data_IF_134099784423
#
_entry.id   IF_134099784423
#
_cell.length_a   1.000
_cell.length_b   1.000
_cell.length_c   1.000
_cell.angle_alpha   90.00
_cell.angle_beta   90.00
_cell.angle_gamma   90.00
#
_symmetry.space_group_name_H-M   'P 1'
#
loop_
_entity.id
_entity.type
_entity.pdbx_description
1 polymer ?
#
# COMPACT_ATOMS: atom_id res chain seq x y z
N UNK A 1 13.46 -35.78 38.75
CA UNK A 1 14.14 -34.42 37.90
C UNK A 1 13.50 -33.67 37.26
N UNK A 2 11.77 -33.12 37.30
CA UNK A 2 10.38 -32.96 36.61
C UNK A 2 11.00 -31.60 35.44
N UNK A 3 11.29 -31.71 34.36
CA UNK A 3 11.21 -30.52 33.70
C UNK A 3 9.97 -30.11 33.04
N UNK A 4 9.13 -28.81 33.69
CA UNK A 4 7.40 -28.45 33.33
C UNK A 4 8.02 -27.53 31.84
N UNK A 5 7.14 -28.34 31.32
CA UNK A 5 6.82 -27.39 29.52
C UNK A 5 5.87 -26.46 29.32
N UNK A 6 6.28 -25.15 30.31
CA UNK A 6 5.06 -24.13 29.50
C UNK A 6 4.77 -24.47 28.33
N UNK A 7 3.71 -24.52 28.28
CA UNK A 7 3.32 -24.43 26.47
C UNK A 7 2.54 -23.18 26.96
N UNK A 8 3.00 -21.72 26.55
CA UNK A 8 2.41 -20.85 26.09
C UNK A 8 1.33 -20.89 25.09
N UNK A 9 0.57 -20.90 25.51
CA UNK A 9 -0.37 -20.28 24.14
C UNK A 9 -0.76 -18.97 24.25
N UNK A 10 -0.44 -18.49 23.14
CA UNK A 10 -1.12 -16.89 22.71
C UNK A 10 -2.20 -17.08 21.85
N UNK A 11 -3.19 -16.75 22.78
CA UNK A 11 -4.61 -16.60 22.21
C UNK A 11 -4.10 -14.82 21.95
N UNK A 12 -4.83 -15.01 20.76
CA UNK A 12 -4.93 -13.76 19.44
C UNK A 12 -5.89 -13.30 20.03
N UNK A 13 -6.10 -11.95 20.88
CA UNK A 13 -7.31 -11.90 21.12
C UNK A 13 -7.41 -10.59 20.30
N UNK A 14 -8.44 -11.06 19.50
CA UNK A 14 -8.56 -9.89 18.04
C UNK A 14 -9.94 -9.20 19.12
N UNK A 15 -9.26 -8.01 19.96
CA UNK A 15 -10.30 -7.23 20.41
C UNK A 15 -10.72 -6.07 18.89
N UNK A 16 -11.84 -6.65 18.66
CA UNK A 16 -12.45 -5.80 17.79
C UNK A 16 -12.11 -4.16 18.02
N UNK A 17 -11.11 -3.34 17.51
CA UNK A 17 -10.95 -1.89 17.35
C UNK A 17 -11.96 -1.54 16.85
N UNK A 18 -12.86 -0.12 17.32
CA UNK A 18 -14.01 0.37 16.87
C UNK A 18 -13.48 0.17 14.77
N UNK A 19 -14.34 -0.01 13.80
CA UNK A 19 -13.92 0.24 12.17
C UNK A 19 -13.79 1.87 12.68
N UNK A 20 -12.68 2.14 11.90
CA UNK A 20 -12.19 3.81 11.36
C UNK A 20 -11.80 3.61 10.37
N UNK A 21 -13.12 4.21 9.78
CA UNK A 21 -12.69 3.83 8.19
C UNK A 21 -11.38 4.78 7.65
N UNK A 22 -10.29 4.04 6.68
CA UNK A 22 -9.29 4.26 6.05
C UNK A 22 -9.20 4.27 4.44
N UNK A 23 -8.49 5.45 4.30
CA UNK A 23 -8.14 5.07 2.93
C UNK A 23 -6.67 4.15 2.79
N UNK A 24 -6.79 3.40 1.57
CA UNK A 24 -5.74 2.33 1.55
C UNK A 24 -3.90 3.30 1.64
N UNK A 25 -3.56 2.46 1.68
CA UNK A 25 -2.11 3.26 1.63
C UNK A 25 -1.96 4.28 0.46
N UNK A 26 -1.81 5.84 0.72
CA UNK A 26 -1.60 6.71 -0.38
C UNK A 26 -0.88 6.08 -1.63
N UNK A 27 -1.50 5.95 -2.88
CA UNK A 27 -0.73 5.79 -3.97
C UNK A 27 0.59 6.27 -3.98
N UNK A 28 1.22 4.93 -4.14
CA UNK A 28 2.95 5.44 -4.17
C UNK A 28 3.97 4.85 -2.82
N UNK A 29 2.99 4.48 -1.62
CA UNK A 29 4.15 3.64 -0.60
C UNK A 29 4.93 2.41 -1.22
N UNK A 30 6.14 2.67 -1.92
CA UNK A 30 7.01 1.81 -2.18
C UNK A 30 7.35 0.26 -1.68
N UNK A 31 6.48 -0.81 -2.03
CA UNK A 31 7.29 -1.68 -1.53
C UNK A 31 8.85 -1.94 -0.74
N UNK A 32 9.38 -1.06 -0.41
CA UNK A 32 11.03 -0.97 -0.12
C UNK A 32 11.83 -1.68 0.15
N UNK A 33 11.12 -2.45 1.16
CA UNK A 33 11.26 -3.44 1.83
C UNK A 33 11.86 -5.07 0.86
N UNK A 34 11.57 -5.54 0.23
CA UNK A 34 11.41 -6.09 -1.06
C UNK A 34 13.31 -6.34 -1.44
N UNK A 35 13.45 -4.38 -1.93
CA UNK A 35 15.05 -4.68 -2.15
C UNK A 35 16.09 -5.01 -0.90
N UNK A 36 15.66 -4.92 0.59
CA UNK A 36 16.36 -5.16 1.36
C UNK A 36 16.40 -7.03 1.65
N UNK A 37 15.64 -7.91 0.62
CA UNK A 37 15.71 -8.97 0.50
C UNK A 37 16.45 -9.63 -0.30
N UNK A 38 17.61 -8.50 -0.61
CA UNK A 38 18.55 -9.32 -1.05
C UNK A 38 19.78 -9.89 -0.05
N UNK A 39 19.97 -9.61 1.11
CA UNK A 39 20.82 -10.01 1.74
C UNK A 39 20.43 -11.93 1.61
N UNK A 40 21.54 -12.48 2.11
CA UNK A 40 21.68 -13.94 2.50
C UNK A 40 20.63 -13.96 3.90
N UNK A 41 19.55 -15.28 3.26
CA UNK A 41 18.63 -15.12 5.06
C UNK A 41 19.49 -15.55 6.41
N UNK A 42 19.20 -14.41 7.04
CA UNK A 42 19.35 -14.88 8.33
C UNK A 42 19.12 -15.94 8.46
N UNK A 43 19.53 -17.24 9.59
CA UNK A 43 19.50 -18.56 9.95
C UNK A 43 17.90 -18.64 10.70
N UNK A 44 17.14 -17.89 10.30
CA UNK A 44 15.93 -17.98 10.88
C UNK A 44 14.52 -18.09 9.90
N UNK A 45 14.09 -19.19 10.48
CA UNK A 45 12.58 -19.12 9.71
C UNK A 45 11.66 -17.88 9.54
N UNK A 46 11.73 -17.25 10.02
CA UNK A 46 10.67 -16.30 10.59
C UNK A 46 11.64 -14.71 10.76
N UNK A 47 11.31 -14.07 9.70
CA UNK A 47 11.77 -12.39 9.64
C UNK A 47 10.63 -11.41 10.05
N UNK A 48 10.72 -11.17 11.30
CA UNK A 48 9.70 -9.90 11.91
C UNK A 48 10.23 -8.33 11.41
N UNK A 49 9.81 -7.60 10.94
CA UNK A 49 10.00 -5.67 10.97
C UNK A 49 8.89 -5.42 11.90
N UNK A 50 9.21 -4.68 12.48
CA UNK A 50 8.42 -3.46 13.11
C UNK A 50 8.85 -2.07 12.61
N UNK A 51 7.99 -0.89 12.75
CA UNK A 51 8.59 0.01 12.06
C UNK A 51 7.52 0.88 12.11
N UNK A 52 8.21 2.43 11.85
CA UNK A 52 6.88 3.37 11.64
C UNK A 52 7.03 4.46 10.32
N UNK A 53 6.47 4.94 9.45
CA UNK A 53 6.59 5.82 8.34
C UNK A 53 5.59 6.96 8.21
N UNK A 54 5.95 7.94 9.07
CA UNK A 54 5.48 9.47 8.56
C UNK A 54 5.83 9.32 7.05
N UNK A 55 4.72 10.01 6.21
CA UNK A 55 3.96 10.27 4.70
C UNK A 55 2.87 11.41 4.53
N UNK A 56 3.93 12.05 3.91
CA UNK A 56 3.16 13.54 3.31
C UNK A 56 2.69 13.20 1.98
N UNK A 57 1.13 13.30 2.02
CA UNK A 57 0.52 12.39 0.88
C UNK A 57 -0.55 13.06 0.65
N UNK A 58 -1.21 13.54 -0.78
CA UNK A 58 -2.98 13.64 -0.52
C UNK A 58 -3.47 13.03 0.34
N UNK A 59 -4.72 13.70 1.04
CA UNK A 59 -5.80 13.47 2.47
C UNK A 59 -6.32 11.94 1.84
N UNK A 60 -6.85 11.88 0.46
CA UNK A 60 -7.48 11.30 -0.19
C UNK A 60 -7.32 11.07 -1.19
N UNK A 61 -7.73 9.88 -2.34
CA UNK A 61 -6.48 9.77 -3.74
C UNK A 61 -7.81 10.53 -4.44
N UNK A 62 -6.72 11.98 -5.51
CA UNK A 62 -7.42 12.71 -5.84
C UNK A 62 -7.50 14.00 -4.97
N UNK A 63 -7.48 14.12 -3.82
CA UNK A 63 -7.28 15.41 -2.74
C UNK A 63 -6.25 16.41 -3.70
N UNK A 64 -6.85 17.66 -3.13
CA UNK A 64 -5.64 19.07 -3.31
C UNK A 64 -5.38 19.26 -2.08
N UNK A 65 -5.66 18.62 -1.03
CA UNK A 65 -5.26 18.54 0.32
C UNK A 65 -4.44 17.97 0.69
N UNK A 66 -3.16 18.10 1.11
CA UNK A 66 -2.23 17.08 1.66
C UNK A 66 -2.07 17.09 3.05
N UNK A 67 -1.94 16.10 3.41
CA UNK A 67 -1.50 15.79 5.40
C UNK A 67 -0.36 14.61 5.71
N UNK A 68 0.00 15.03 6.67
CA UNK A 68 0.81 13.74 7.10
C UNK A 68 0.16 12.70 7.87
N UNK A 69 0.16 11.61 7.48
CA UNK A 69 -0.29 10.25 8.23
C UNK A 69 1.37 9.73 8.74
N UNK A 70 0.85 8.97 9.68
CA UNK A 70 2.13 7.91 10.21
C UNK A 70 1.47 6.30 10.49
N UNK A 71 2.11 6.15 9.12
CA UNK A 71 1.65 4.28 9.18
C UNK A 71 2.60 3.40 9.82
N UNK A 72 2.24 2.22 10.76
CA UNK A 72 2.68 1.21 11.06
C UNK A 72 3.59 0.50 10.00
N UNK A 73 4.45 0.19 9.94
CA UNK A 73 5.24 -0.60 9.29
C UNK A 73 5.90 -1.85 10.09
N UNK A 74 4.64 -2.86 9.75
CA UNK A 74 4.97 -4.16 10.16
C UNK A 74 4.79 -5.15 8.71
N UNK A 75 5.77 -5.70 8.68
CA UNK A 75 6.21 -7.08 8.32
C UNK A 75 6.38 -8.74 8.59
N UNK A 76 5.85 -10.08 8.64
CA UNK A 76 6.02 -10.78 8.75
C UNK A 76 6.89 -11.64 7.21
N UNK A 77 7.74 -12.31 7.22
CA UNK A 77 8.25 -13.13 6.39
C UNK A 77 8.67 -14.62 6.53
N UNK A 78 7.57 -15.37 6.41
CA UNK A 78 8.54 -16.95 6.13
C UNK A 78 9.22 -18.28 5.58
N UNK A 79 10.56 -18.17 5.55
CA UNK A 79 11.14 -18.67 4.16
C UNK A 79 11.16 -17.81 2.86
N UNK A 80 10.61 -16.76 2.60
CA UNK A 80 10.09 -16.36 1.75
C UNK A 80 8.89 -17.09 0.89
N UNK A 81 8.49 -17.43 1.48
CA UNK A 81 6.90 -18.72 1.35
C UNK A 81 5.75 -17.48 1.64
N UNK A 82 5.84 -17.37 2.83
CA UNK A 82 4.38 -16.66 3.19
C UNK A 82 4.87 -14.98 3.33
N UNK A 83 4.30 -13.96 3.19
CA UNK A 83 4.41 -12.78 3.36
C UNK A 83 3.14 -12.10 4.15
N UNK A 84 3.34 -10.98 5.47
CA UNK A 84 2.42 -10.59 5.40
C UNK A 84 2.97 -9.39 5.54
N UNK A 85 2.13 -7.91 5.35
CA UNK A 85 2.38 -6.59 5.64
C UNK A 85 1.42 -5.50 5.42
N UNK A 86 1.40 -4.33 6.26
CA UNK A 86 0.71 -3.16 5.91
C UNK A 86 0.22 -3.09 4.41
N UNK A 87 1.58 -2.76 3.94
CA UNK A 87 1.27 -2.44 2.35
C UNK A 87 0.98 -3.34 1.16
N UNK A 88 1.98 -4.56 1.82
CA UNK A 88 1.59 -5.78 0.41
C UNK A 88 0.31 -6.23 1.06
N UNK A 89 -0.40 -6.68 2.14
CA UNK A 89 -1.41 -7.29 2.37
C UNK A 89 -0.91 -8.79 2.53
N UNK A 90 -1.39 -9.74 3.02
CA UNK A 90 -1.22 -11.33 2.69
C UNK A 90 -0.87 -12.20 1.77
N UNK A 91 -0.28 -12.92 1.87
CA UNK A 91 0.47 -13.38 0.11
C UNK A 91 1.20 -15.03 0.77
N UNK A 92 1.13 -16.03 -0.06
CA UNK A 92 1.80 -17.12 -0.74
C UNK A 92 2.19 -16.67 -1.73
N UNK A 93 3.71 -17.53 -1.79
CA UNK A 93 4.73 -17.60 -3.18
C UNK A 93 4.20 -19.10 -3.38
N UNK A 94 3.61 -19.35 -3.66
CA UNK A 94 3.43 -20.58 -4.45
C UNK A 94 4.11 -21.13 -5.41
N UNK A 95 4.56 -20.59 -6.46
CA UNK A 95 5.80 -20.82 -7.00
C UNK A 95 6.68 -19.69 -7.09
N UNK A 96 7.51 -20.23 -6.32
CA UNK A 96 9.31 -19.17 -5.98
C UNK A 96 10.24 -20.19 -6.69
N UNK A 97 10.49 -20.05 -8.29
CA UNK A 97 11.34 -20.69 -8.98
C UNK A 97 12.16 -20.14 -10.04
N UNK A 98 13.54 -20.25 -10.43
CA UNK A 98 14.07 -19.15 -11.47
C UNK A 98 13.18 -17.55 -12.00
N UNK A 99 13.56 -17.06 -10.80
CA UNK A 99 13.02 -15.90 -10.46
C UNK A 99 11.64 -15.41 -10.96
N UNK A 100 10.26 -16.63 -10.49
CA UNK A 100 8.97 -16.10 -10.92
C UNK A 100 9.11 -16.49 -9.61
N UNK A 101 7.46 -15.57 -8.96
CA UNK A 101 6.85 -16.06 -7.76
C UNK A 101 5.48 -14.94 -7.99
N UNK A 102 4.87 -16.46 -7.81
CA UNK A 102 3.27 -16.69 -8.70
C UNK A 102 2.66 -16.92 -7.18
N UNK A 103 1.41 -16.70 -6.99
CA UNK A 103 0.58 -16.93 -5.37
C UNK A 103 -0.44 -16.06 -5.43
N UNK A 104 -1.48 -16.78 -4.41
CA UNK A 104 -2.80 -15.98 -3.99
C UNK A 104 -2.53 -14.71 -2.86
N UNK A 105 -3.30 -13.40 -2.68
CA UNK A 105 -3.11 -12.28 -2.43
C UNK A 105 -4.15 -11.97 -1.69
N UNK A 106 -4.07 -11.26 -0.47
CA UNK A 106 -5.19 -11.02 0.29
C UNK A 106 -4.29 -9.81 0.49
N UNK A 107 -5.42 -8.33 0.41
CA UNK A 107 -5.06 -7.22 0.67
C UNK A 107 -6.51 -6.14 1.60
N UNK A 108 -6.07 -5.55 2.71
CA UNK A 108 -6.93 -4.50 3.27
C UNK A 108 -6.89 -3.38 2.39
N UNK A 109 -8.03 -2.76 1.71
CA UNK A 109 -8.27 -1.31 1.93
C UNK A 109 -9.10 -0.46 2.92
N UNK A 110 -8.25 0.42 3.25
CA UNK A 110 -9.15 1.00 3.92
C UNK A 110 -9.89 1.98 3.67
N UNK A 111 -11.29 2.18 3.91
CA UNK A 111 -12.23 2.52 3.45
C UNK A 111 -11.96 4.54 3.27
N UNK A 112 -12.70 5.69 3.09
CA UNK A 112 -12.66 6.97 3.73
C UNK A 112 -13.97 7.73 4.37
N UNK A 113 -13.30 8.70 5.42
CA UNK A 113 -14.60 9.04 5.94
C UNK A 113 -14.97 10.28 4.81
N UNK A 114 -16.17 11.20 4.98
CA UNK A 114 -16.05 12.35 4.19
C UNK A 114 -15.78 13.44 5.32
N UNK A 115 -15.91 13.47 6.65
CA UNK A 115 -15.80 14.40 7.24
C UNK A 115 -14.43 14.68 7.54
N UNK A 116 -13.34 13.50 7.21
CA UNK A 116 -12.04 13.96 7.33
C UNK A 116 -11.26 13.82 6.31
N UNK A 117 -12.03 12.84 5.25
CA UNK A 117 -11.13 12.66 3.65
C UNK A 117 -10.19 11.53 4.29
N UNK A 118 -9.38 11.65 4.82
CA UNK A 118 -8.18 11.11 5.47
C UNK A 118 -8.29 9.65 5.89
N UNK A 119 -7.12 8.86 5.85
CA UNK A 119 -6.64 7.85 6.49
C UNK A 119 -6.38 8.08 8.08
N UNK A 120 -6.76 6.71 8.94
CA UNK A 120 -6.54 6.76 10.47
C UNK A 120 -5.82 7.13 10.84
N UNK A 121 -4.55 6.81 9.89
CA UNK A 121 -3.31 7.20 10.52
C UNK A 121 -2.99 8.79 9.79
N UNK A 122 -4.20 9.59 9.60
CA UNK A 122 -3.97 11.17 9.36
C UNK A 122 -3.51 11.54 10.66
N UNK A 123 -2.30 12.45 11.17
CA UNK A 123 -2.13 13.10 12.18
C UNK A 123 -2.19 14.75 12.22
N UNK A 124 -2.80 15.29 10.79
CA UNK A 124 -2.90 16.78 10.57
C UNK A 124 -4.19 16.92 10.10
N UNK A 125 -4.74 18.03 10.28
CA UNK A 125 -6.26 18.44 9.74
C UNK A 125 -6.40 17.48 8.26
N UNK A 126 -7.52 16.83 8.51
CA UNK A 126 -7.97 16.64 7.13
C UNK A 126 -8.56 17.07 5.68
N UNK A 127 -8.94 16.98 4.86
CA UNK A 127 -9.73 17.36 4.08
C UNK A 127 -11.09 17.53 3.87
N UNK A 128 -12.02 18.67 3.87
CA UNK A 128 -13.50 19.14 3.81
C UNK A 128 -13.90 18.29 2.21
N UNK A 129 -12.88 18.26 1.14
CA UNK A 129 -13.20 17.64 -0.31
C UNK A 129 -14.41 16.58 -0.15
N UNK A 130 -14.67 16.09 0.62
CA UNK A 130 -15.73 14.90 0.58
C UNK A 130 -16.78 14.82 1.45
N UNK A 131 -17.11 15.93 2.18
CA UNK A 131 -18.19 16.55 2.65
C UNK A 131 -19.68 16.61 1.80
N UNK A 132 -20.57 15.57 2.45
CA UNK A 132 -22.01 14.91 1.72
C UNK A 132 -21.79 14.07 0.67
N UNK A 133 -20.63 12.86 0.29
CA UNK A 133 -20.23 12.06 -0.14
C UNK A 133 -20.11 10.74 0.25
N UNK A 134 -20.56 11.11 1.81
CA UNK A 134 -20.27 9.56 2.57
C UNK A 134 -19.13 9.44 2.91
N UNK A 135 -19.52 8.38 3.42
CA UNK A 135 -18.24 7.00 4.24
C UNK A 135 -18.41 5.96 2.86
N UNK A 136 -16.91 5.55 3.42
CA UNK A 136 -16.50 4.31 2.69
C UNK A 136 -15.85 3.33 3.57
N UNK A 137 -16.68 2.15 3.72
CA UNK A 137 -15.88 1.25 4.74
C UNK A 137 -14.64 0.42 3.79
N UNK A 138 -14.20 -0.53 5.34
CA UNK A 138 -12.80 -1.34 4.75
C UNK A 138 -13.53 -2.16 3.52
N UNK A 139 -12.53 -2.32 2.70
CA UNK A 139 -13.02 -3.55 2.28
C UNK A 139 -11.81 -4.76 1.98
N UNK A 140 -11.74 -5.57 1.69
CA UNK A 140 -11.13 -7.19 1.75
C UNK A 140 -10.97 -7.06 0.47
N UNK A 141 -9.91 -7.46 -0.14
CA UNK A 141 -9.44 -7.39 -1.88
C UNK A 141 -8.60 -8.76 -1.72
N UNK A 142 -9.58 -9.84 -2.84
CA UNK A 142 -8.81 -10.81 -2.61
C UNK A 142 -8.22 -11.20 -4.30
N UNK A 143 -7.64 -11.99 -4.73
CA UNK A 143 -7.12 -12.29 -6.12
C UNK A 143 -5.63 -13.50 -5.88
N UNK A 144 -5.03 -12.96 -6.88
CA UNK A 144 -3.19 -13.30 -7.14
C UNK A 144 -2.69 -12.45 -7.91
N UNK A 145 -1.45 -12.70 -7.45
CA UNK A 145 0.02 -11.47 -8.12
C UNK A 145 1.16 -12.67 -8.70
N UNK A 146 1.38 -12.12 -9.81
CA UNK A 146 2.93 -12.31 -10.95
C UNK A 146 3.74 -11.93 -10.54
N UNK A 147 5.07 -12.25 -10.65
CA UNK A 147 6.03 -11.35 -10.14
C UNK A 147 7.35 -12.19 -11.41
N UNK A 148 8.22 -11.63 -11.93
CA UNK A 148 9.31 -12.09 -12.40
C UNK A 148 10.37 -10.91 -12.28
N UNK A 149 11.77 -11.82 -11.85
CA UNK A 149 12.46 -10.77 -11.42
C UNK A 149 13.54 -11.28 -12.89
N UNK A 150 14.64 -9.97 -13.35
CA UNK A 150 15.57 -10.39 -14.23
C UNK A 150 16.83 -9.38 -13.63
N UNK A 151 17.91 -9.77 -14.62
CA UNK A 151 19.06 -8.79 -14.67
C UNK A 151 19.57 -9.15 -13.50
N UNK A 152 19.79 -10.51 -12.70
CA UNK A 152 20.60 -10.32 -11.45
C UNK A 152 19.47 -10.11 -10.48
N UNK A 153 18.15 -10.06 -10.55
CA UNK A 153 16.86 -9.20 -9.25
C UNK A 153 17.04 -8.16 -9.21
N UNK A 154 17.92 -7.42 -10.02
CA UNK A 154 17.56 -5.78 -10.11
C UNK A 154 16.19 -5.14 -10.90
N UNK A 155 16.32 -5.95 -12.19
CA UNK A 155 14.99 -5.45 -12.70
C UNK A 155 13.94 -6.44 -12.41
N UNK A 156 12.44 -6.19 -12.16
CA UNK A 156 11.49 -6.25 -11.32
C UNK A 156 9.88 -6.68 -12.07
N UNK A 157 9.40 -6.98 -12.61
CA UNK A 157 7.77 -6.96 -13.22
C UNK A 157 7.09 -7.64 -12.18
N UNK A 158 6.20 -6.97 -11.79
CA UNK A 158 5.05 -7.69 -10.93
C UNK A 158 3.85 -6.70 -10.95
N UNK A 159 2.74 -8.05 -11.18
CA UNK A 159 1.08 -7.57 -11.87
C UNK A 159 0.19 -8.15 -10.47
N UNK A 160 -0.70 -7.74 -10.00
CA UNK A 160 -1.62 -8.15 -8.87
C UNK A 160 -3.47 -8.03 -10.14
N UNK A 161 -3.98 -8.55 -9.25
CA UNK A 161 -5.14 -8.61 -9.97
C UNK A 161 -6.35 -8.94 -8.90
N UNK A 162 -6.73 -8.41 -8.00
CA UNK A 162 -7.63 -8.65 -6.61
C UNK A 162 -9.45 -8.16 -7.09
N UNK A 163 -10.06 -8.93 -6.45
CA UNK A 163 -11.52 -8.32 -6.44
C UNK A 163 -12.12 -8.00 -4.98
N UNK A 164 -12.83 -6.72 -4.67
CA UNK A 164 -13.41 -6.77 -3.67
C UNK A 164 -14.12 -6.83 -3.83
N UNK A 165 -14.58 -6.93 -1.64
CA UNK A 165 -15.68 -7.27 -1.47
C UNK A 165 -15.60 -6.51 -0.07
N UNK A 166 -16.58 -5.93 0.48
CA UNK A 166 -17.22 -4.54 1.54
C UNK A 166 -17.31 -3.36 0.78
N UNK A 167 -16.33 -2.35 1.29
CA UNK A 167 -16.49 -1.58 0.75
C UNK A 167 -16.57 -0.74 -0.69
N UNK A 168 -15.57 -1.96 -1.23
CA UNK A 168 -16.07 -1.93 -2.71
C UNK A 168 -16.14 -3.25 -3.11
N UNK A 169 -16.90 -3.12 -3.91
CA UNK A 169 -16.95 -4.59 -5.25
C UNK A 169 -16.27 -5.17 -6.20
N UNK A 170 -15.73 -3.62 -6.25
CA UNK A 170 -14.89 -4.07 -7.91
C UNK A 170 -13.86 -4.53 -8.27
N UNK A 171 -13.27 -4.77 -9.43
CA UNK A 171 -11.96 -5.24 -9.55
C UNK A 171 -10.62 -4.64 -9.63
N UNK A 172 -9.28 -4.60 -9.14
CA UNK A 172 -8.47 -3.76 -9.58
C UNK A 172 -7.42 -4.20 -9.68
N UNK A 173 -6.72 -3.66 -10.66
CA UNK A 173 -5.16 -4.39 -11.43
C UNK A 173 -4.03 -3.52 -11.18
N UNK A 174 -3.45 -3.58 -10.84
CA UNK A 174 -1.95 -2.94 -10.58
C UNK A 174 -0.86 -3.42 -10.88
N UNK A 175 0.02 -3.13 -11.41
CA UNK A 175 1.34 -3.15 -12.00
C UNK A 175 2.08 -2.82 -11.63
N UNK A 176 3.51 -2.82 -11.29
CA UNK A 176 5.04 -2.08 -10.93
C UNK A 176 6.15 -2.59 -11.77
N UNK A 177 6.99 -2.09 -12.69
CA UNK A 177 8.30 -2.51 -12.89
C UNK A 177 9.02 -1.52 -12.57
N UNK A 178 9.88 -2.05 -11.70
CA UNK A 178 10.93 -1.39 -10.78
C UNK A 178 12.39 -2.10 -11.39
N UNK A 179 13.33 -1.22 -10.92
CA UNK A 179 14.92 -1.50 -10.83
C UNK A 179 15.45 -1.38 -9.80
N UNK A 180 15.95 -2.04 -8.99
CA UNK A 180 16.40 -2.12 -7.71
C UNK A 180 18.17 -2.32 -7.63
N UNK A 181 18.79 -1.96 -7.12
CA UNK A 181 20.82 -2.13 -7.20
C UNK A 181 20.87 -1.69 -5.63
N UNK A 182 22.35 -1.84 -5.24
CA UNK A 182 22.55 -1.76 -4.00
C UNK A 182 24.32 -1.23 -4.63
N UNK A 183 24.57 -0.56 -3.27
CA UNK A 183 26.25 -0.30 -3.05
C UNK A 183 27.01 -1.35 -2.95
N UNK A 184 28.06 -1.24 -3.62
CA UNK A 184 28.96 -3.03 -2.80
C UNK A 184 29.21 -3.53 -1.77
N UNK A 185 29.42 -2.22 -0.61
CA UNK A 185 29.72 -2.24 0.22
C UNK A 185 27.94 -2.87 1.14
N UNK A 186 26.82 -2.88 0.51
CA UNK A 186 25.57 -3.08 1.28
C UNK A 186 25.31 -2.00 2.53
N UNK A 187 25.98 -0.66 2.06
CA UNK A 187 25.56 0.26 3.10
C UNK A 187 24.31 1.33 2.53
N UNK A 188 23.71 0.99 1.43
CA UNK A 188 23.13 1.72 0.87
C UNK A 188 22.37 0.76 -0.35
N UNK A 189 20.89 0.76 -0.30
CA UNK A 189 19.98 0.03 -1.55
C UNK A 189 19.13 1.37 -2.27
N UNK A 190 18.67 1.20 -3.10
CA UNK A 190 17.48 2.05 -3.67
C UNK A 190 16.69 1.25 -4.55
N UNK A 191 15.86 1.91 -5.16
CA UNK A 191 15.33 1.53 -6.20
C UNK A 191 14.02 2.43 -6.66
N UNK A 192 13.83 2.16 -7.70
CA UNK A 192 13.13 2.97 -8.73
C UNK A 192 12.08 2.56 -9.60
N UNK A 193 10.86 2.75 -10.16
CA UNK A 193 9.99 2.03 -10.78
C UNK A 193 9.04 3.05 -11.46
N UNK A 194 8.43 2.59 -12.33
CA UNK A 194 6.74 2.83 -12.83
C UNK A 194 5.75 1.61 -12.65
N UNK A 195 4.82 2.52 -12.27
CA UNK A 195 3.59 1.63 -12.03
C UNK A 195 2.23 2.18 -12.26
N UNK A 196 0.96 1.63 -12.72
CA UNK A 196 0.03 1.51 -12.84
C UNK A 196 -1.56 0.83 -12.35
N UNK A 197 -2.25 1.37 -11.90
CA UNK A 197 -3.31 0.72 -11.52
C UNK A 197 -4.81 1.18 -12.23
N UNK A 198 -5.18 -0.04 -12.43
CA UNK A 198 -6.35 -0.13 -13.54
C UNK A 198 -7.61 -0.57 -12.54
N UNK A 199 -8.87 -0.06 -12.85
CA UNK A 199 -9.92 -0.86 -11.81
C UNK A 199 -11.39 -0.83 -13.06
N UNK A 200 -12.24 -1.43 -12.53
CA UNK A 200 -13.34 -1.63 -13.00
C UNK A 200 -14.56 -0.32 -12.62
N UNK A 201 -15.61 -0.37 -13.53
CA UNK A 201 -16.67 0.62 -13.10
C UNK A 201 -17.37 0.77 -11.62
N UNK A 202 -17.20 -0.79 -11.08
CA UNK A 202 -17.84 -0.40 -9.68
C UNK A 202 -17.04 0.36 -8.45
N UNK A 203 -15.15 -0.18 -8.90
CA UNK A 203 -14.42 0.65 -7.76
C UNK A 203 -14.50 2.18 -8.10
N UNK A 204 -14.23 2.42 -9.50
CA UNK A 204 -13.92 3.82 -9.82
C UNK A 204 -15.61 4.58 -9.25
N UNK A 205 -16.66 4.09 -9.79
CA UNK A 205 -17.80 5.22 -9.01
C UNK A 205 -17.94 4.66 -7.51
N UNK A 206 -17.28 3.83 -6.49
CA UNK A 206 -17.42 3.23 -5.31
C UNK A 206 -16.36 5.09 -4.61
N UNK A 207 -15.77 5.18 -5.22
CA UNK A 207 -14.37 5.86 -5.04
C UNK A 207 -14.76 7.52 -5.60
N UNK A 208 -14.92 7.71 -6.81
CA UNK A 208 -14.91 8.97 -7.71
C UNK A 208 -16.39 9.02 -8.22
N UNK A 209 -17.49 8.28 -8.12
CA UNK A 209 -18.41 8.81 -8.79
C UNK A 209 -19.38 9.78 -7.94
N UNK A 210 -20.28 10.19 -8.27
CA UNK A 210 -21.48 10.81 -7.73
C UNK A 210 -22.87 11.01 -8.06
N UNK A 211 -23.73 9.86 -6.93
CA UNK A 211 -24.64 9.75 -7.32
C UNK A 211 -25.65 10.67 -6.97
N UNK A 212 -27.23 10.18 -7.36
CA UNK A 212 -27.89 11.13 -7.14
C UNK A 212 -28.17 11.92 -5.70
N UNK A 213 -27.94 10.82 -4.55
CA UNK A 213 -28.14 11.44 -3.28
C UNK A 213 -27.07 12.02 -2.83
N UNK A 214 -25.51 11.98 -3.47
CA UNK A 214 -24.51 13.18 -3.38
C UNK A 214 -24.58 14.39 -3.81
N UNK A 215 -25.38 14.27 -5.25
CA UNK A 215 -25.28 15.25 -5.65
C UNK A 215 -25.62 16.49 -5.07
N UNK A 216 -27.20 15.95 -4.69
CA UNK A 216 -28.46 16.83 -3.53
C UNK A 216 -27.63 17.45 -2.17
N UNK A 217 -26.51 16.53 -1.87
CA UNK A 217 -26.18 16.91 -0.53
C UNK A 217 -24.44 17.69 -0.82
N UNK A 218 -23.99 17.83 -1.91
CA UNK A 218 -23.19 18.49 -2.27
C UNK A 218 -22.68 19.35 -3.23
N UNK A 219 -24.12 19.55 -4.09
CA UNK A 219 -24.19 20.25 -5.01
C UNK A 219 -23.41 20.38 -6.49
N UNK A 220 -22.19 19.00 -6.62
CA UNK A 220 -21.68 18.75 -7.28
C UNK A 220 -22.85 17.79 -8.43
N UNK A 221 -22.37 17.77 -10.17
CA UNK A 221 -22.55 17.25 -11.09
C UNK A 221 -22.78 15.70 -10.56
N UNK A 222 -24.21 14.91 -11.25
CA UNK A 222 -24.11 13.84 -11.47
C UNK A 222 -23.39 13.10 -12.28
N UNK A 223 -21.91 12.22 -11.96
CA UNK A 223 -21.02 11.62 -12.25
C UNK A 223 -21.38 10.12 -12.28
N UNK A 224 -20.86 9.69 -13.56
CA UNK A 224 -20.33 7.95 -13.23
C UNK A 224 -19.32 7.73 -13.95
N UNK A 225 -18.45 7.08 -13.30
CA UNK A 225 -17.23 6.73 -13.75
C UNK A 225 -17.02 5.36 -14.04
N UNK A 226 -16.45 5.24 -15.65
CA UNK A 226 -16.37 4.10 -16.38
C UNK A 226 -15.11 3.07 -15.49
N UNK A 227 -15.22 1.91 -16.07
CA UNK A 227 -13.60 0.96 -15.88
C UNK A 227 -12.63 1.88 -16.79
N UNK A 228 -11.12 1.80 -15.97
CA UNK A 228 -9.79 1.63 -17.05
C UNK A 228 -8.48 2.59 -15.92
N UNK A 229 -8.46 2.98 -16.84
CA UNK A 229 -6.51 3.34 -16.01
C UNK A 229 -7.10 4.25 -14.89
N UNK A 230 -6.79 4.28 -14.06
CA UNK A 230 -7.31 4.92 -12.35
C UNK A 230 -6.11 5.94 -12.68
N UNK A 231 -4.45 5.36 -12.55
CA UNK A 231 -4.02 5.99 -12.49
C UNK A 231 -2.28 5.67 -13.26
N UNK A 232 -1.69 6.45 -13.40
CA UNK A 232 -0.20 6.04 -13.27
C UNK A 232 0.80 7.09 -13.18
N UNK A 233 2.09 6.18 -12.49
CA UNK A 233 2.95 7.29 -11.86
C UNK A 233 4.55 6.34 -11.95
N UNK A 234 5.48 7.02 -10.78
CA UNK A 234 6.68 6.88 -11.08
C UNK A 234 7.00 6.86 -9.57
N UNK A 235 7.77 6.13 -8.38
CA UNK A 235 7.86 5.89 -7.61
C UNK A 235 9.72 5.83 -7.74
N UNK A 236 10.43 5.82 -6.27
CA UNK A 236 11.59 5.71 -5.52
C UNK A 236 11.66 5.43 -4.98
N UNK A 237 12.77 4.75 -4.03
CA UNK A 237 13.15 4.39 -2.61
C UNK A 237 14.90 4.48 -2.36
N UNK A 238 15.49 5.34 -1.23
CA UNK A 238 16.76 4.86 -0.99
C UNK A 238 16.89 4.24 0.55
N UNK A 239 17.03 3.35 1.12
CA UNK A 239 17.26 2.83 1.68
C UNK A 239 18.66 2.41 2.38
N UNK A 240 18.99 2.84 3.70
CA UNK A 240 19.64 2.65 4.35
C UNK A 240 19.93 2.31 6.04
N UNK A 241 20.75 0.73 5.75
CA UNK A 241 20.83 -0.37 7.05
C UNK A 241 21.97 1.06 8.14
N UNK A 242 21.56 0.90 9.26
CA UNK A 242 22.51 1.43 10.18
C UNK A 242 23.23 0.33 11.38
N UNK A 243 23.80 0.72 11.66
CA UNK A 243 25.20 -0.29 12.37
C UNK A 243 25.52 -1.10 11.25
N UNK A 244 26.36 -2.48 12.16
CA UNK A 244 27.11 -3.30 10.91
C UNK A 244 26.11 -4.17 10.80
N UNK A 245 25.56 -4.40 9.06
CA UNK A 245 24.38 -4.98 8.69
C UNK A 245 22.88 -4.70 8.99
N UNK A 246 22.82 -3.54 9.82
CA UNK A 246 21.78 -2.57 10.11
C UNK A 246 20.74 -3.60 11.86
N UNK A 247 21.81 -3.58 12.38
CA UNK A 247 22.09 -3.81 13.68
C UNK A 247 20.72 -2.87 14.70
N UNK A 248 21.07 -1.60 14.18
CA UNK A 248 20.82 -0.69 14.75
C UNK A 248 19.64 -0.26 13.72
N UNK A 249 18.55 -1.50 13.07
CA UNK A 249 17.23 -0.24 12.56
C UNK A 249 17.77 -0.06 10.49
N UNK A 250 16.81 0.31 10.28
CA UNK A 250 16.75 0.57 8.92
C UNK A 250 15.84 2.10 8.83
N UNK A 251 16.61 2.81 7.95
CA UNK A 251 16.00 4.79 7.21
C UNK A 251 15.60 3.56 5.94
N UNK A 252 14.69 4.52 6.14
CA UNK A 252 14.14 4.34 4.48
C UNK A 252 13.35 5.80 4.11
N UNK A 253 14.04 6.41 2.91
CA UNK A 253 13.23 7.36 2.39
C UNK A 253 12.67 7.24 1.30
N UNK A 254 11.55 7.68 0.76
CA UNK A 254 10.76 7.53 -0.04
C UNK A 254 9.69 8.53 -0.82
N UNK A 255 9.40 8.71 -1.90
CA UNK A 255 8.81 9.08 -2.80
C UNK A 255 8.30 8.70 -3.91
N UNK A 256 6.85 9.38 -4.54
CA UNK A 256 6.13 9.28 -5.43
C UNK A 256 5.46 9.93 -6.18
N UNK A 257 5.20 9.79 -7.42
CA UNK A 257 4.10 10.67 -8.07
C UNK A 257 3.76 9.94 -8.98
N UNK A 258 2.40 10.09 -8.92
CA UNK A 258 1.13 10.01 -9.68
C UNK A 258 0.44 10.92 -10.21
N UNK A 259 -0.41 10.67 -11.76
CA UNK A 259 -0.95 11.19 -12.12
C UNK A 259 -1.95 10.26 -12.46
N UNK A 260 -3.51 10.90 -12.48
CA UNK A 260 -4.97 10.36 -12.19
C UNK A 260 -5.59 9.90 -13.75
N UNK A 261 -5.57 9.19 -14.00
CA UNK A 261 -6.23 8.10 -15.43
C UNK A 261 -7.58 9.55 -15.91
N UNK A 262 -7.97 9.10 -17.19
CA UNK A 262 -9.20 10.45 -17.63
C UNK A 262 -10.25 9.74 -16.74
N UNK A 263 -10.20 8.51 -16.79
CA UNK A 263 -11.90 7.77 -15.85
C UNK A 263 -12.09 8.34 -14.78
N UNK A 264 -11.01 8.61 -14.07
CA UNK A 264 -11.25 9.45 -12.77
C UNK A 264 -11.44 10.80 -12.99
N UNK A 265 -10.76 11.48 -13.45
CA UNK A 265 -10.12 12.99 -13.97
C UNK A 265 -11.91 13.71 -13.95
N UNK A 266 -12.25 12.87 -15.04
CA UNK A 266 -13.71 13.17 -15.82
C UNK A 266 -14.85 13.28 -14.77
N UNK A 267 -14.39 12.93 -13.60
CA UNK A 267 -15.86 12.67 -12.45
C UNK A 267 -15.61 13.97 -12.14
N UNK A 268 -17.06 14.77 -11.52
CA UNK A 268 -17.39 16.25 -11.00
C UNK A 268 -16.88 16.13 -9.65
N UNK A 269 -16.17 15.37 -8.99
CA UNK A 269 -15.70 15.19 -7.83
C UNK A 269 -14.43 15.88 -7.82
N UNK A 270 -13.41 15.27 -9.08
CA UNK A 270 -12.21 15.16 -9.17
C UNK A 270 -11.69 16.78 -9.96
N UNK A 271 -12.96 17.11 -10.87
CA UNK A 271 -13.06 18.21 -11.18
C UNK A 271 -13.16 19.99 -10.42
N UNK A 272 -13.91 19.52 -9.73
CA UNK A 272 -14.31 20.54 -8.58
C UNK A 272 -13.64 20.77 -7.22
N UNK A 273 -13.23 19.27 -6.72
CA UNK A 273 -12.81 19.68 -5.07
C UNK A 273 -11.56 18.45 -5.62
N UNK A 274 -10.80 18.22 -6.23
CA UNK A 274 -9.69 17.35 -6.58
C UNK A 274 -8.62 17.85 -7.33
N UNK A 275 -7.75 17.08 -7.83
CA UNK A 275 -6.36 17.25 -8.80
C UNK A 275 -5.78 16.22 -8.99
N UNK A 276 -5.52 15.89 -10.06
CA UNK A 276 -4.78 15.08 -10.99
C UNK A 276 -3.88 14.59 -10.67
N UNK A 277 -2.63 15.45 -10.50
CA UNK A 277 -1.16 15.36 -10.13
C UNK A 277 -0.94 15.24 -8.77
N UNK A 278 -0.59 13.90 -8.16
CA UNK A 278 -0.29 13.69 -6.64
C UNK A 278 1.16 12.81 -6.53
N UNK A 279 1.32 13.92 -5.37
CA UNK A 279 2.49 13.56 -4.86
C UNK A 279 2.91 13.13 -3.16
N UNK A 280 3.60 12.30 -3.54
CA UNK A 280 3.77 12.01 -1.82
C UNK A 280 5.54 11.44 -1.43
N UNK A 281 5.70 11.71 -0.22
CA UNK A 281 7.09 11.88 0.33
C UNK A 281 6.96 10.89 1.83
N UNK A 282 7.40 10.32 2.02
CA UNK A 282 7.87 9.40 3.63
C UNK A 282 8.97 9.08 3.89
N UNK A 283 9.49 8.78 5.18
CA UNK A 283 10.18 8.54 5.98
C UNK A 283 10.00 7.48 6.70
N UNK A 284 10.50 6.25 6.75
CA UNK A 284 10.33 4.71 7.32
C UNK A 284 11.65 4.57 8.08
N UNK A 285 11.15 3.99 9.67
CA UNK A 285 12.31 3.84 10.24
C UNK A 285 11.54 2.35 11.11
N UNK A 286 12.81 1.27 11.18
CA UNK A 286 12.53 -0.34 11.10
C UNK A 286 13.36 -0.57 11.95
N UNK A 287 12.92 -2.03 12.55
CA UNK A 287 13.67 -3.05 13.05
C UNK A 287 13.74 -4.52 12.77
N UNK A 288 14.79 -4.79 12.29
CA UNK A 288 14.07 -6.23 11.98
C UNK A 288 14.68 -7.29 13.22
N UNK A 289 13.81 -8.51 13.00
CA UNK A 289 14.18 -9.30 14.07
C UNK A 289 13.79 -11.27 13.08
N UNK A 290 15.03 -11.63 13.44
CA UNK A 290 14.91 -12.91 13.12
C UNK A 290 14.94 -13.97 14.24
N UNK A 291 13.43 -14.55 13.62
CA UNK A 291 12.63 -15.39 14.47
C UNK A 291 12.94 -17.04 14.44
#
# INVERSE_FOLDING_TARGET
MTRIFYRACVAACFTALPAMAQQGPAPGIPTSIEAARQRPPAPADWALTIGVAPVFAPVWQGSRDYGLSIFPDLRLNYRDTLFLSVPDGLGWNAVNRDGWKLGPLAKLRFGRQENTGGSPFLVTRGSTGLNGMGDVDLAGEFGGFAQKAFVNNKLRLRAEVRQGAGGHTGLVADTNISWNDRKRDGSLLWSAGIRATWADADYTNTYFGVNAAQAAATGLALSQTGGGLVSVGVNGNIIKPLGRGGKNGVITLFAGYDRLGDVVTESSLIRERGQRDQFSVGLGYGFRFGL
#
